data_IF_474014259273
#
_entry.id   IF_474014259273
#
_cell.length_a   1.000
_cell.length_b   1.000
_cell.length_c   1.000
_cell.angle_alpha   90.00
_cell.angle_beta   90.00
_cell.angle_gamma   90.00
#
_symmetry.space_group_name_H-M   'P 1'
#
loop_
_entity.id
_entity.type
_entity.pdbx_description
1 polymer ?
#
# COMPACT_ATOMS: atom_id res chain seq x y z
N UNK A 1 -24.45 -13.87 -4.35
CA UNK A 1 -23.12 -14.45 -4.63
C UNK A 1 -22.71 -15.70 -3.66
N UNK A 2 -22.19 -16.61 -3.78
CA UNK A 2 -21.68 -17.48 -2.59
C UNK A 2 -20.40 -16.75 -1.40
N UNK A 3 -20.39 -16.90 -0.23
CA UNK A 3 -19.44 -16.40 0.41
C UNK A 3 -18.14 -16.44 0.32
N UNK A 4 -17.74 -17.57 -0.50
CA UNK A 4 -16.56 -17.89 -0.92
C UNK A 4 -15.94 -16.67 -2.26
N UNK A 5 -16.75 -16.54 -3.28
CA UNK A 5 -16.39 -15.98 -4.60
C UNK A 5 -16.73 -14.61 -3.96
N UNK A 6 -17.28 -13.99 -2.82
CA UNK A 6 -17.16 -12.85 -1.71
C UNK A 6 -15.61 -12.73 -1.69
N UNK A 7 -15.52 -13.58 -0.81
CA UNK A 7 -13.87 -13.61 -0.46
C UNK A 7 -12.98 -13.74 -1.30
N UNK A 8 -12.78 -14.25 -2.30
CA UNK A 8 -12.15 -14.62 -3.36
C UNK A 8 -11.87 -13.16 -4.07
N UNK A 9 -12.88 -12.50 -4.50
CA UNK A 9 -12.76 -11.36 -5.53
C UNK A 9 -12.75 -9.93 -4.24
N UNK A 10 -12.83 -9.95 -2.80
CA UNK A 10 -12.15 -8.99 -1.87
C UNK A 10 -10.60 -9.51 -1.98
N UNK A 11 -9.98 -10.58 -1.64
CA UNK A 11 -8.46 -10.97 -2.13
C UNK A 11 -7.80 -10.75 -3.34
N UNK A 12 -8.23 -10.48 -4.41
CA UNK A 12 -7.87 -9.68 -5.53
C UNK A 12 -8.10 -8.58 -5.25
N UNK A 13 -8.82 -7.72 -4.96
CA UNK A 13 -9.21 -6.14 -4.40
C UNK A 13 -8.18 -6.09 -3.71
N UNK A 14 -7.66 -7.07 -2.25
CA UNK A 14 -6.82 -6.33 -1.65
C UNK A 14 -5.26 -6.29 -2.39
N UNK A 15 -4.97 -7.49 -2.86
CA UNK A 15 -3.60 -7.38 -3.69
C UNK A 15 -2.89 -6.24 -5.19
N UNK A 16 -4.16 -5.85 -5.74
CA UNK A 16 -4.38 -4.58 -6.40
C UNK A 16 -4.07 -3.33 -5.17
N UNK A 17 -4.72 -3.18 -4.28
CA UNK A 17 -4.10 -2.00 -3.34
C UNK A 17 -3.16 -2.08 -2.71
N UNK A 18 -1.96 -3.14 -2.53
CA UNK A 18 -0.69 -3.35 -1.84
C UNK A 18 -0.10 -2.99 -2.92
N UNK A 19 1.22 -2.38 -2.07
CA UNK A 19 2.65 -1.65 -3.20
C UNK A 19 2.98 -2.61 -3.82
N UNK A 20 3.31 -1.53 -5.22
CA UNK A 20 4.42 -2.94 -6.02
C UNK A 20 5.65 -3.52 -5.42
N UNK A 21 5.73 -4.72 -5.46
CA UNK A 21 6.74 -4.93 -5.01
C UNK A 21 8.03 -5.73 -6.33
N UNK A 22 9.46 -5.55 -6.26
CA UNK A 22 10.24 -6.29 -7.54
C UNK A 22 10.47 -7.47 -6.71
N UNK A 23 10.43 -9.10 -7.51
CA UNK A 23 9.98 -8.92 -9.07
C UNK A 23 8.43 -8.68 -9.23
N UNK A 24 7.20 -9.69 -8.35
CA UNK A 24 5.97 -9.16 -8.25
C UNK A 24 5.50 -9.55 -6.51
N UNK A 25 4.08 -8.80 -6.50
CA UNK A 25 4.04 -8.99 -5.01
C UNK A 25 4.25 -10.40 -5.45
N UNK A 26 3.65 -11.45 -5.47
CA UNK A 26 3.16 -12.66 -5.49
C UNK A 26 4.62 -13.14 -5.07
N UNK A 27 5.56 -13.24 -5.84
CA UNK A 27 7.13 -13.50 -5.77
C UNK A 27 8.11 -13.29 -4.27
N UNK A 28 7.64 -11.99 -4.42
CA UNK A 28 7.73 -11.24 -3.17
C UNK A 28 6.77 -10.53 -1.69
N UNK A 29 6.38 -11.88 -1.36
CA UNK A 29 5.32 -11.09 -0.49
C UNK A 29 5.66 -10.28 0.60
N UNK A 30 4.72 -9.43 0.72
CA UNK A 30 5.27 -8.35 1.62
C UNK A 30 4.11 -9.15 3.22
N UNK A 31 5.03 -8.49 4.71
CA UNK A 31 4.19 -9.20 5.51
C UNK A 31 2.89 -8.99 5.95
N UNK A 32 2.45 -7.56 5.64
CA UNK A 32 1.14 -7.46 4.89
C UNK A 32 0.41 -8.72 4.07
N UNK A 33 0.73 -8.25 2.76
CA UNK A 33 0.24 -9.33 2.49
C UNK A 33 0.51 -11.22 2.76
N UNK A 34 1.33 -11.31 3.97
CA UNK A 34 0.98 -12.75 4.38
C UNK A 34 0.20 -13.00 5.32
N UNK A 35 -0.14 -12.17 6.17
CA UNK A 35 -0.89 -11.60 6.95
C UNK A 35 -2.03 -11.86 6.43
N UNK A 36 -3.33 -10.91 5.68
CA UNK A 36 -4.16 -11.21 4.91
C UNK A 36 -4.53 -12.23 4.38
N UNK A 37 -3.27 -12.72 3.89
CA UNK A 37 -3.53 -13.97 3.27
C UNK A 37 -3.87 -15.54 4.01
N UNK A 38 -2.91 -15.40 5.38
CA UNK A 38 -3.55 -16.08 6.30
C UNK A 38 -4.47 -16.30 7.10
N UNK A 39 -5.51 -14.81 7.25
CA UNK A 39 -6.66 -14.52 7.62
C UNK A 39 -7.54 -15.06 6.40
N UNK A 40 -7.39 -14.68 5.42
CA UNK A 40 -8.24 -15.74 4.44
C UNK A 40 -8.43 -16.93 4.61
N UNK A 41 -7.26 -17.60 4.53
CA UNK A 41 -6.57 -19.13 4.42
C UNK A 41 -7.34 -19.69 5.89
N UNK A 42 -7.59 -18.82 6.85
CA UNK A 42 -8.07 -19.50 8.34
C UNK A 42 -9.08 -20.27 8.41
N UNK A 43 -9.54 -21.36 8.72
CA UNK A 43 -10.98 -22.43 9.22
C UNK A 43 -10.75 -21.69 10.49
N UNK A 44 -12.50 -21.58 10.70
CA UNK A 44 -13.25 -21.70 11.77
C UNK A 44 -12.73 -22.86 12.97
N UNK A 45 -11.93 -22.25 13.64
CA UNK A 45 -11.33 -23.83 14.61
C UNK A 45 -9.50 -23.70 14.67
N UNK A 46 -8.93 -22.60 14.19
CA UNK A 46 -7.74 -22.80 14.73
C UNK A 46 -7.20 -21.77 15.69
N UNK A 47 -6.40 -22.39 16.76
CA UNK A 47 -6.54 -21.93 18.02
C UNK A 47 -5.31 -20.80 18.00
N UNK A 48 -5.21 -19.82 17.79
CA UNK A 48 -4.65 -18.77 18.05
C UNK A 48 -4.92 -17.29 18.77
N UNK A 49 -4.39 -17.50 20.14
CA UNK A 49 -5.41 -16.72 21.16
C UNK A 49 -5.97 -15.34 20.42
N UNK A 50 -5.84 -14.27 19.43
CA UNK A 50 -6.45 -13.27 18.65
C UNK A 50 -7.06 -13.66 17.79
N UNK A 51 -7.27 -15.03 17.08
CA UNK A 51 -7.94 -15.71 16.04
C UNK A 51 -9.35 -16.21 17.08
N UNK A 52 -9.34 -16.62 18.44
CA UNK A 52 -10.61 -16.89 18.96
C UNK A 52 -11.60 -16.06 18.85
N UNK A 53 -10.97 -14.57 19.21
CA UNK A 53 -12.15 -13.50 19.62
C UNK A 53 -12.63 -13.29 17.40
N UNK A 54 -11.89 -13.24 16.53
CA UNK A 54 -12.06 -13.55 15.16
C UNK A 54 -12.85 -14.43 14.65
N UNK A 55 -12.69 -15.46 15.22
CA UNK A 55 -13.33 -16.78 14.75
C UNK A 55 -14.48 -16.85 15.32
N UNK A 56 -15.01 -15.94 16.38
CA UNK A 56 -16.84 -15.53 17.45
C UNK A 56 -17.44 -14.70 16.30
N UNK A 57 -16.84 -13.84 15.36
CA UNK A 57 -17.43 -13.53 13.92
C UNK A 57 -18.55 -14.74 13.05
N UNK A 58 -19.02 -13.73 12.47
CA UNK A 58 -19.96 -14.47 11.53
C UNK A 58 -19.30 -14.12 10.07
N UNK A 59 -19.12 -15.34 9.18
CA UNK A 59 -18.70 -15.38 7.94
C UNK A 59 -18.59 -13.74 7.25
N UNK A 60 -19.78 -13.27 7.14
CA UNK A 60 -20.54 -11.98 6.64
C UNK A 60 -19.73 -11.12 7.10
N UNK A 61 -19.81 -10.90 8.35
CA UNK A 61 -18.86 -9.65 9.38
C UNK A 61 -17.75 -9.72 9.01
N UNK A 62 -17.14 -10.89 8.50
CA UNK A 62 -15.77 -11.10 8.28
C UNK A 62 -15.45 -9.78 7.13
N UNK A 63 -16.60 -10.74 6.06
CA UNK A 63 -16.48 -9.97 4.53
C UNK A 63 -16.80 -8.77 4.83
N UNK A 64 -17.52 -8.29 5.89
CA UNK A 64 -18.18 -6.66 5.91
C UNK A 64 -16.98 -5.91 6.18
N UNK A 65 -16.24 -6.55 7.01
CA UNK A 65 -14.80 -5.86 7.95
C UNK A 65 -14.13 -5.99 6.73
N UNK A 66 -14.02 -6.89 5.95
CA UNK A 66 -12.85 -6.63 4.83
C UNK A 66 -12.94 -5.52 4.15
N UNK A 67 -14.31 -5.82 3.45
CA UNK A 67 -14.58 -4.65 2.36
C UNK A 67 -13.91 -2.89 3.18
N UNK A 68 -14.50 -3.00 4.09
CA UNK A 68 -13.69 -1.73 4.79
C UNK A 68 -12.73 -1.82 4.87
N UNK A 69 -11.89 -2.30 5.00
CA UNK A 69 -10.68 -2.46 5.36
C UNK A 69 -10.05 -2.18 3.90
N UNK A 70 -10.25 -2.85 2.79
CA UNK A 70 -9.74 -2.67 1.08
C UNK A 70 -9.95 -1.45 0.70
N UNK A 71 -11.47 -0.98 0.84
CA UNK A 71 -11.60 0.90 0.55
C UNK A 71 -10.66 2.13 1.65
N UNK A 72 -10.23 1.68 3.18
CA UNK A 72 -9.07 1.77 3.32
C UNK A 72 -7.68 2.53 3.05
N UNK A 73 -7.49 1.04 2.11
CA UNK A 73 -6.03 0.74 1.45
C UNK A 73 -6.43 1.73 0.01
N UNK A 74 -7.33 1.61 -0.79
CA UNK A 74 -7.84 2.23 -1.93
C UNK A 74 -7.49 3.33 -1.69
N UNK A 75 -8.14 4.11 -0.21
CA UNK A 75 -8.07 5.58 0.22
C UNK A 75 -6.77 6.38 0.33
N UNK A 76 -5.81 5.13 0.89
CA UNK A 76 -4.30 5.76 1.47
C UNK A 76 -3.87 5.78 0.14
N UNK A 77 -4.34 4.89 -0.99
CA UNK A 77 -3.20 4.80 -2.49
C UNK A 77 -3.23 6.76 -3.17
N UNK A 78 -5.16 6.37 -2.91
CA UNK A 78 -5.54 7.79 -3.85
C UNK A 78 -4.96 8.98 -2.76
N UNK A 79 -4.66 9.25 -1.54
CA UNK A 79 -3.81 10.11 -0.76
C UNK A 79 -2.65 10.06 -1.41
N UNK A 80 -1.48 9.14 -1.43
CA UNK A 80 -0.68 9.26 -1.88
C UNK A 80 -0.28 9.94 -3.34
N UNK A 81 -1.44 9.66 -3.55
CA UNK A 81 -1.53 9.67 -5.61
C UNK A 81 -1.23 11.19 -5.57
N UNK A 82 -2.36 11.69 -4.54
CA UNK A 82 -2.77 13.13 -4.34
C UNK A 82 -2.03 14.25 -3.93
N UNK A 83 -1.14 13.59 -3.24
CA UNK A 83 -0.22 14.37 -2.06
C UNK A 83 0.99 14.72 -3.79
N UNK A 84 1.50 13.31 -4.19
CA UNK A 84 2.87 13.25 -5.00
C UNK A 84 2.58 14.22 -6.21
N UNK A 85 1.07 14.31 -6.45
CA UNK A 85 0.72 15.12 -8.22
C UNK A 85 0.19 16.70 -7.45
N UNK A 86 0.31 16.94 -5.93
CA UNK A 86 0.46 18.67 -5.76
C UNK A 86 1.17 19.27 -5.54
N UNK A 87 1.92 17.92 -4.99
CA UNK A 87 3.40 19.00 -4.42
C UNK A 87 4.72 17.75 -4.87
N UNK A 88 4.98 17.93 -5.55
CA UNK A 88 5.88 16.66 -6.64
C UNK A 88 7.31 17.23 -5.77
N UNK A 89 7.23 18.43 -5.27
CA UNK A 89 9.29 18.16 -4.38
C UNK A 89 9.16 17.29 -2.77
N UNK A 90 7.94 16.50 -2.88
CA UNK A 90 8.01 16.37 -1.30
C UNK A 90 8.72 14.83 -1.38
N UNK A 91 8.98 14.41 -1.92
CA UNK A 91 10.40 13.11 -2.11
C UNK A 91 11.91 13.87 -2.63
N UNK A 92 11.78 14.90 -3.00
CA UNK A 92 12.62 15.52 -3.83
C UNK A 92 14.05 15.81 -2.95
N UNK A 93 15.40 14.97 -3.16
CA UNK A 93 16.41 15.78 -2.04
C UNK A 93 16.00 17.21 -2.36
N UNK A 94 17.28 18.48 -1.41
CA UNK A 94 17.22 19.48 -1.80
C UNK A 94 18.00 20.10 -2.63
N UNK A 95 18.87 19.35 -3.04
CA UNK A 95 19.39 19.92 -4.55
C UNK A 95 18.64 19.57 -5.67
N UNK A 96 17.52 18.96 -5.75
CA UNK A 96 17.04 18.69 -6.97
C UNK A 96 15.70 19.49 -6.97
N UNK A 97 15.38 19.92 -6.14
CA UNK A 97 14.52 21.15 -5.85
C UNK A 97 14.90 22.66 -5.94
N UNK A 98 16.17 22.90 -5.45
CA UNK A 98 16.36 23.99 -5.98
C UNK A 98 16.91 24.01 -7.28
N UNK A 99 17.45 22.66 -8.32
CA UNK A 99 18.21 23.14 -9.33
C UNK A 99 16.61 23.09 -10.41
N UNK A 100 15.46 22.35 -9.48
CA UNK A 100 14.39 22.38 -10.76
C UNK A 100 13.74 23.70 -10.28
N UNK A 101 13.73 24.38 -9.34
CA UNK A 101 13.16 25.89 -9.04
C UNK A 101 14.31 26.86 -9.83
N UNK A 102 15.28 26.74 -9.90
CA UNK A 102 16.33 27.73 -10.92
C UNK A 102 15.93 27.36 -12.28
N UNK A 103 15.51 26.06 -12.74
CA UNK A 103 15.36 26.17 -13.97
C UNK A 103 14.24 26.59 -14.46
N UNK A 104 12.90 26.63 -13.73
CA UNK A 104 11.88 27.57 -13.62
C UNK A 104 12.10 28.57 -13.89
N UNK A 105 12.93 29.29 -13.50
CA UNK A 105 13.16 30.96 -13.36
C UNK A 105 14.20 30.99 -14.62
N UNK A 106 14.85 29.80 -15.58
CA UNK A 106 15.45 30.26 -16.32
C UNK A 106 16.90 30.06 -16.51
N UNK A 107 17.12 30.14 -15.18
CA UNK A 107 18.83 29.75 -14.60
C UNK A 107 19.20 28.19 -14.21
N UNK A 108 20.24 27.98 -14.35
CA UNK A 108 20.93 26.74 -14.03
C UNK A 108 21.98 26.66 -13.03
N UNK A 109 21.70 25.38 -12.03
CA UNK A 109 23.04 25.57 -10.64
C UNK A 109 24.20 24.91 -11.75
N UNK A 110 25.28 25.70 -10.76
CA UNK A 110 26.95 24.91 -11.43
C UNK A 110 26.76 23.84 -10.65
N UNK A 111 27.26 23.35 -11.59
CA UNK A 111 27.53 21.60 -11.43
C UNK A 111 28.65 21.24 -10.20
N UNK A 112 29.54 22.36 -9.99
CA UNK A 112 30.68 22.30 -8.98
C UNK A 112 30.24 22.71 -7.34
N UNK A 113 29.36 23.02 -7.35
CA UNK A 113 28.56 22.99 -6.20
C UNK A 113 28.06 21.90 -5.53
N UNK A 114 27.68 20.88 -5.94
CA UNK A 114 27.27 19.78 -4.95
C UNK A 114 28.44 18.89 -5.54
N UNK A 115 29.29 18.30 -6.28
CA UNK A 115 30.26 17.32 -6.27
C UNK A 115 30.92 17.15 -5.35
N UNK A 116 31.18 18.05 -4.78
CA UNK A 116 32.15 18.27 -3.39
C UNK A 116 31.51 17.97 -2.54
N UNK A 117 30.87 17.12 -2.00
CA UNK A 117 29.89 16.75 -0.81
C UNK A 117 30.07 15.26 -0.51
N UNK A 118 30.78 14.80 -1.33
CA UNK A 118 30.82 13.45 -1.33
C UNK A 118 31.65 13.18 -0.25
#
# INVERSE_FOLDING_TARGET
>A
MSLQVQARSLYRRFLRELPARSPSLLANPSPMQKHIRADFASQPGDSASLQHQISQKSPERRLEEAEQYVQYLAAQRMYTTLVERYNPGMNMTEEERVRLTARRVGMDMPDDMWRGRG
#
